data_IF_908056742567
#
_entry.id   IF_908056742567
#
_cell.length_a   1.000
_cell.length_b   1.000
_cell.length_c   1.000
_cell.angle_alpha   90.00
_cell.angle_beta   90.00
_cell.angle_gamma   90.00
#
_symmetry.space_group_name_H-M   'P 1'
#
loop_
_entity.id
_entity.type
_entity.pdbx_description
1 polymer ?
#
# COMPACT_ATOMS: atom_id res chain seq x y z
N UNK A 1 -24.33 -18.35 3.31
CA UNK A 1 -24.93 -17.25 2.64
C UNK A 1 -24.51 -17.30 0.77
N UNK A 2 -25.64 -17.61 0.19
CA UNK A 2 -25.01 -17.28 -1.36
C UNK A 2 -24.46 -16.04 -1.34
N UNK A 3 -23.08 -16.41 -1.96
CA UNK A 3 -22.75 -14.99 -2.42
C UNK A 3 -23.47 -13.75 -3.03
N UNK A 4 -24.62 -13.86 -4.06
CA UNK A 4 -24.62 -13.28 -4.74
C UNK A 4 -25.88 -12.51 -4.17
N UNK A 5 -26.51 -12.66 -2.73
CA UNK A 5 -27.31 -11.73 -1.60
C UNK A 5 -26.78 -10.62 -1.57
N UNK A 6 -25.47 -10.43 -1.58
CA UNK A 6 -24.52 -9.46 -1.54
C UNK A 6 -24.36 -7.60 -2.15
N UNK A 7 -24.87 -8.74 -3.82
CA UNK A 7 -24.48 -7.55 -4.61
C UNK A 7 -22.68 -7.70 -5.19
N UNK A 8 -22.23 -8.07 -4.40
CA UNK A 8 -20.51 -7.73 -5.07
C UNK A 8 -20.49 -8.36 -6.83
N UNK A 9 -21.02 -9.15 -7.45
CA UNK A 9 -21.33 -8.92 -8.93
C UNK A 9 -21.40 -8.07 -9.38
N UNK A 10 -22.48 -7.36 -9.11
CA UNK A 10 -23.32 -6.21 -9.68
C UNK A 10 -22.32 -5.10 -9.50
N UNK A 11 -21.49 -4.68 -8.21
CA UNK A 11 -20.08 -3.79 -8.50
C UNK A 11 -19.64 -4.20 -9.44
N UNK A 12 -18.45 -5.07 -9.35
CA UNK A 12 -18.00 -5.38 -10.73
C UNK A 12 -18.17 -5.76 -12.01
N UNK A 13 -19.47 -5.60 -12.22
CA UNK A 13 -19.78 -5.75 -13.40
C UNK A 13 -20.65 -4.23 -13.09
N UNK A 14 -20.72 -3.05 -12.77
CA UNK A 14 -20.65 -1.74 -13.10
C UNK A 14 -19.49 -0.86 -12.85
N UNK A 15 -18.37 -1.02 -12.06
CA UNK A 15 -17.24 -0.95 -12.55
C UNK A 15 -16.45 -1.36 -13.94
N UNK A 16 -16.88 -2.00 -14.33
CA UNK A 16 -16.24 -2.21 -15.69
C UNK A 16 -16.94 -1.21 -16.54
N UNK A 17 -18.16 -0.49 -16.23
CA UNK A 17 -19.23 0.23 -17.41
C UNK A 17 -18.70 1.85 -16.78
N UNK A 18 -18.03 2.08 -15.86
CA UNK A 18 -18.09 3.41 -15.19
C UNK A 18 -16.61 4.03 -15.04
N UNK A 19 -16.58 5.52 -14.31
CA UNK A 19 -15.32 5.95 -14.62
C UNK A 19 -15.11 5.94 -13.08
N UNK A 20 -15.85 5.12 -11.95
CA UNK A 20 -15.71 5.53 -10.63
C UNK A 20 -16.42 4.30 -9.88
N UNK A 21 -16.14 4.39 -8.60
CA UNK A 21 -16.75 3.25 -8.17
C UNK A 21 -17.70 4.51 -6.97
N UNK A 22 -19.15 4.26 -6.10
CA UNK A 22 -19.02 4.56 -5.18
C UNK A 22 -18.90 4.70 -3.76
N UNK A 23 -18.89 5.75 -2.74
CA UNK A 23 -18.18 5.51 -1.67
C UNK A 23 -18.80 4.50 -1.09
N UNK A 24 -20.24 4.46 -1.06
CA UNK A 24 -21.01 3.08 -0.63
C UNK A 24 -20.77 1.39 -1.32
N UNK A 25 -20.23 1.59 -2.05
CA UNK A 25 -19.85 0.44 -3.22
C UNK A 25 -18.40 0.14 -2.82
N UNK A 26 -17.90 1.06 -2.78
CA UNK A 26 -16.12 0.76 -2.05
C UNK A 26 -15.96 0.21 -0.71
N UNK A 27 -17.60 0.54 0.61
CA UNK A 27 -17.10 0.52 1.78
C UNK A 27 -17.73 -1.34 1.44
N UNK A 28 -18.31 -1.95 0.52
CA UNK A 28 -19.23 -3.19 0.64
C UNK A 28 -17.80 -3.93 0.11
N UNK A 29 -17.35 -3.74 -0.79
CA UNK A 29 -15.93 -4.30 -1.85
C UNK A 29 -15.00 -3.99 -0.35
N UNK A 30 -14.54 -3.16 -0.22
CA UNK A 30 -13.75 -3.26 1.31
C UNK A 30 -13.90 -4.46 2.37
N UNK A 31 -15.00 -4.54 2.93
CA UNK A 31 -15.49 -5.48 3.60
C UNK A 31 -15.17 -7.22 3.36
N UNK A 32 -15.32 -7.48 1.96
CA UNK A 32 -15.32 -8.48 1.19
C UNK A 32 -13.18 -8.48 1.21
N UNK A 33 -12.83 -7.55 0.85
CA UNK A 33 -11.39 -7.54 0.48
C UNK A 33 -10.96 -7.66 1.83
N UNK A 34 -11.37 -7.09 3.03
CA UNK A 34 -10.80 -7.62 4.25
C UNK A 34 -10.71 -8.91 4.55
N UNK A 35 -12.08 -9.34 4.75
CA UNK A 35 -12.36 -10.82 4.63
C UNK A 35 -11.20 -12.07 4.01
N UNK A 36 -11.04 -11.74 2.89
CA UNK A 36 -9.86 -12.00 2.04
C UNK A 36 -8.69 -12.25 2.02
N UNK A 37 -7.86 -10.99 2.65
CA UNK A 37 -6.61 -10.66 3.04
C UNK A 37 -6.32 -11.10 4.35
N UNK A 38 -7.67 -11.59 5.22
CA UNK A 38 -7.36 -12.07 7.06
C UNK A 38 -7.01 -13.48 6.11
N UNK A 39 -7.89 -13.82 5.07
CA UNK A 39 -7.75 -15.72 5.43
C UNK A 39 -6.46 -15.36 4.53
N UNK A 40 -5.95 -14.99 3.82
CA UNK A 40 -4.64 -14.70 3.40
C UNK A 40 -3.42 -14.73 3.94
N UNK A 41 -3.73 -13.92 5.39
CA UNK A 41 -2.84 -13.51 6.40
C UNK A 41 -2.69 -15.03 7.61
N UNK A 42 -3.72 -15.12 7.49
CA UNK A 42 -3.71 -16.78 7.79
C UNK A 42 -3.14 -17.24 7.65
N UNK A 43 -3.42 -18.21 6.39
CA UNK A 43 -2.17 -18.81 5.68
C UNK A 43 -0.76 -18.42 5.71
N UNK A 44 -0.07 -17.20 5.32
CA UNK A 44 0.96 -17.27 5.34
C UNK A 44 1.43 -16.93 7.01
N UNK A 45 0.85 -16.89 8.29
CA UNK A 45 1.44 -17.32 9.36
C UNK A 45 1.17 -18.55 9.54
N UNK A 46 1.04 -19.93 8.97
CA UNK A 46 1.46 -21.09 8.92
C UNK A 46 2.73 -21.39 9.41
N UNK A 47 3.30 -22.74 10.00
CA UNK A 47 4.41 -23.21 10.16
C UNK A 47 5.42 -23.42 9.41
N UNK A 48 5.02 -23.19 7.60
CA UNK A 48 5.35 -23.86 6.64
C UNK A 48 5.93 -22.45 6.01
N UNK A 49 5.30 -21.15 6.01
CA UNK A 49 5.93 -20.21 5.85
C UNK A 49 6.44 -19.39 6.76
N UNK A 50 6.92 -19.87 7.98
CA UNK A 50 7.53 -19.51 8.90
C UNK A 50 8.54 -18.11 8.75
N UNK A 51 9.62 -19.37 8.17
CA UNK A 51 11.11 -18.64 7.99
C UNK A 51 10.55 -17.54 6.52
N UNK A 52 9.90 -17.24 5.88
CA UNK A 52 9.57 -16.68 4.78
C UNK A 52 9.09 -15.03 5.33
N UNK A 53 7.98 -15.51 6.24
CA UNK A 53 7.46 -14.40 7.38
C UNK A 53 8.25 -14.02 8.07
N UNK A 54 9.56 -14.54 9.10
CA UNK A 54 9.94 -13.66 9.89
C UNK A 54 11.41 -13.00 8.89
N UNK A 55 11.62 -13.53 7.85
CA UNK A 55 12.43 -12.93 6.61
C UNK A 55 12.37 -11.83 6.16
N UNK A 56 10.98 -11.34 5.94
CA UNK A 56 10.20 -10.68 5.43
C UNK A 56 10.05 -9.53 6.46
N UNK A 57 9.57 -9.67 7.56
CA UNK A 57 9.57 -8.86 8.65
C UNK A 57 10.98 -8.02 9.22
N UNK A 58 12.21 -8.54 9.21
CA UNK A 58 13.36 -8.14 9.20
C UNK A 58 13.79 -7.27 8.06
N UNK A 59 13.22 -7.69 6.77
CA UNK A 59 13.65 -6.89 5.65
C UNK A 59 12.53 -6.07 6.01
N UNK A 60 11.59 -5.86 6.48
CA UNK A 60 10.75 -4.34 6.29
C UNK A 60 11.16 -3.56 7.72
N UNK A 61 11.28 -4.32 8.54
CA UNK A 61 12.13 -3.43 10.01
C UNK A 61 13.08 -3.00 9.84
N UNK A 62 14.22 -3.34 9.04
CA UNK A 62 15.25 -2.93 8.88
C UNK A 62 15.96 -2.47 10.05
N UNK A 63 17.05 -2.20 10.43
CA UNK A 63 18.31 -1.97 11.47
C UNK A 63 17.96 -1.06 12.76
N UNK A 64 16.69 -0.19 12.60
CA UNK A 64 16.23 1.29 13.18
C UNK A 64 15.00 1.28 13.63
N UNK A 65 14.18 -0.13 13.65
CA UNK A 65 12.92 -0.38 13.78
C UNK A 65 12.90 -1.52 14.81
N UNK A 66 11.67 -0.83 15.92
CA UNK A 66 11.41 -2.18 16.91
C UNK A 66 10.30 -2.45 16.39
N UNK A 67 9.90 -3.85 15.77
CA UNK A 67 9.06 -4.42 15.91
C UNK A 67 7.63 -4.42 17.60
N UNK A 68 6.75 -3.44 16.90
CA UNK A 68 5.50 -3.51 17.46
C UNK A 68 5.36 -4.53 18.50
N UNK A 69 4.95 -5.31 19.21
CA UNK A 69 3.96 -6.51 19.92
C UNK A 69 2.43 -6.50 19.61
N UNK A 70 1.87 -4.82 19.45
CA UNK A 70 0.64 -4.64 19.62
C UNK A 70 0.20 -4.89 18.21
N UNK A 71 -0.66 -6.04 17.73
CA UNK A 71 -1.28 -5.94 15.88
C UNK A 71 -1.63 -5.05 15.19
N UNK A 72 -2.14 -3.98 16.07
CA UNK A 72 -2.88 -3.12 15.84
C UNK A 72 -2.11 -1.68 15.23
N UNK A 73 -0.60 -1.68 15.41
CA UNK A 73 0.15 -1.01 15.43
C UNK A 73 0.06 -0.46 14.31
N UNK A 74 0.19 0.61 13.50
CA UNK A 74 -0.14 1.00 11.82
C UNK A 74 1.64 0.55 11.00
N UNK A 75 2.57 0.28 12.16
CA UNK A 75 3.65 -1.34 11.10
C UNK A 75 2.95 -2.05 10.99
N UNK A 76 2.20 -2.67 11.40
CA UNK A 76 1.27 -4.16 10.64
C UNK A 76 0.80 -3.54 9.20
N UNK A 77 0.18 -2.77 9.31
CA UNK A 77 -0.81 -2.65 8.06
C UNK A 77 0.73 -2.15 6.93
N UNK A 78 1.50 -1.44 7.19
CA UNK A 78 2.69 -1.50 5.84
C UNK A 78 3.47 -2.69 5.75
N UNK A 79 3.53 -3.63 6.83
CA UNK A 79 4.25 -4.63 6.73
C UNK A 79 3.74 -5.77 5.79
N UNK A 80 2.27 -6.03 5.89
CA UNK A 80 0.99 -7.02 5.42
C UNK A 80 1.42 -6.14 3.70
N UNK A 81 1.26 -5.06 3.80
CA UNK A 81 1.25 -4.41 2.63
C UNK A 81 2.73 -4.94 1.46
N UNK A 82 3.58 -4.47 2.05
CA UNK A 82 4.96 -5.36 1.36
C UNK A 82 4.87 -6.54 1.50
N UNK A 83 4.40 -7.58 2.31
CA UNK A 83 4.86 -8.81 2.43
C UNK A 83 3.78 -9.56 1.12
N UNK A 84 2.81 -9.11 1.23
CA UNK A 84 1.61 -9.61 0.19
C UNK A 84 2.11 -8.88 -0.75
N UNK A 85 2.58 -8.16 -1.09
CA UNK A 85 2.65 -7.45 -2.77
C UNK A 85 4.17 -7.62 -3.47
N UNK A 86 5.08 -7.53 -2.55
CA UNK A 86 6.50 -6.75 -2.69
C UNK A 86 7.66 -7.81 -2.04
N UNK A 87 7.09 -8.68 -1.39
CA UNK A 87 8.42 -10.04 -0.78
C UNK A 87 8.17 -11.05 -1.91
N UNK A 88 9.20 -12.11 -1.76
CA UNK A 88 9.14 -12.68 -2.65
C UNK A 88 9.64 -13.74 -1.74
N UNK A 89 8.72 -15.28 -2.29
CA UNK A 89 9.28 -16.35 -1.48
C UNK A 89 10.31 -16.66 -1.60
N UNK A 90 10.90 -17.63 -0.59
CA UNK A 90 12.01 -18.58 -0.62
C UNK A 90 12.13 -19.76 -1.97
N UNK A 91 10.95 -19.72 -1.86
CA UNK A 91 10.25 -21.44 -2.90
C UNK A 91 10.75 -21.01 -4.10
N UNK A 92 10.01 -20.45 -4.46
CA UNK A 92 9.66 -19.75 -5.76
C UNK A 92 9.65 -18.44 -6.77
N UNK A 93 9.95 -17.81 -5.55
CA UNK A 93 10.69 -16.03 -6.04
C UNK A 93 9.19 -15.48 -6.85
N UNK A 94 8.09 -15.64 -6.15
CA UNK A 94 6.79 -15.14 -6.14
C UNK A 94 6.61 -14.58 -5.22
N UNK A 95 5.42 -13.61 -5.23
CA UNK A 95 5.17 -12.22 -3.94
C UNK A 95 3.91 -13.65 -3.30
N UNK A 96 3.68 -13.65 -2.19
CA UNK A 96 2.80 -14.49 -1.52
C UNK A 96 1.55 -14.07 -1.93
N UNK A 97 0.59 -12.83 -2.23
CA UNK A 97 -0.63 -12.76 -3.39
C UNK A 97 -0.15 -13.83 -4.67
N UNK A 98 0.55 -13.50 -5.64
CA UNK A 98 0.95 -14.34 -6.43
C UNK A 98 0.17 -16.04 -6.34
N UNK A 99 1.67 -16.46 -5.60
CA UNK A 99 1.52 -17.80 -4.79
C UNK A 99 0.27 -18.33 -4.49
N UNK A 100 -0.34 -17.41 -3.76
CA UNK A 100 -1.76 -17.59 -3.21
C UNK A 100 -2.62 -17.92 -3.93
N UNK A 101 -2.91 -17.00 -5.03
CA UNK A 101 -3.47 -17.18 -6.55
C UNK A 101 -3.56 -18.66 -7.05
N UNK A 102 -1.83 -18.74 -7.11
CA UNK A 102 -1.70 -19.99 -7.98
C UNK A 102 -1.98 -21.00 -7.53
N UNK A 103 -1.94 -21.44 -6.19
CA UNK A 103 -2.01 -22.50 -5.44
C UNK A 103 -3.41 -22.63 -4.99
N UNK A 104 -4.82 -21.58 -4.93
CA UNK A 104 -5.88 -21.38 -4.47
C UNK A 104 -6.59 -21.05 -5.02
N UNK A 105 -6.69 -20.42 -6.82
CA UNK A 105 -8.22 -20.56 -7.01
C UNK A 105 -9.06 -21.19 -7.83
N UNK A 106 -9.00 -22.62 -7.81
CA UNK A 106 -9.54 -23.62 -7.73
C UNK A 106 -10.60 -23.79 -6.23
N UNK A 107 -10.28 -23.19 -5.19
CA UNK A 107 -10.32 -23.31 -3.95
C UNK A 107 -11.74 -22.58 -3.61
N UNK A 108 -11.21 -21.19 -4.06
CA UNK A 108 -11.82 -19.77 -3.51
C UNK A 108 -12.94 -19.72 -4.61
N UNK A 109 -13.81 -18.64 -3.79
CA UNK A 109 -15.32 -18.04 -4.08
C UNK A 109 -15.30 -17.95 -5.67
N UNK A 110 -15.72 -17.37 -6.39
CA UNK A 110 -15.83 -16.56 -8.09
C UNK A 110 -15.81 -15.42 -7.37
N UNK A 111 -16.06 -14.83 -6.39
CA UNK A 111 -16.36 -13.28 -6.35
C UNK A 111 -14.64 -13.00 -5.69
N UNK A 112 -14.51 -13.80 -4.84
CA UNK A 112 -12.70 -14.03 -4.26
C UNK A 112 -11.88 -13.81 -5.40
N UNK A 113 -11.94 -14.89 -6.13
CA UNK A 113 -10.97 -14.93 -7.47
C UNK A 113 -10.90 -13.73 -8.13
N UNK A 114 -12.24 -13.12 -8.57
CA UNK A 114 -12.17 -11.81 -8.95
C UNK A 114 -11.20 -10.74 -8.36
N UNK A 115 -11.63 -10.84 -7.70
CA UNK A 115 -10.70 -9.69 -6.38
C UNK A 115 -9.35 -9.78 -6.27
N UNK A 116 -8.59 -11.40 -6.32
CA UNK A 116 -7.35 -11.48 -6.04
C UNK A 116 -6.88 -11.31 -7.60
N UNK A 117 -7.64 -11.73 -8.75
CA UNK A 117 -6.83 -10.78 -9.71
C UNK A 117 -6.64 -9.66 -10.69
N UNK A 118 -7.60 -8.73 -9.28
CA UNK A 118 -7.52 -7.22 -9.18
C UNK A 118 -6.15 -6.59 -9.08
N UNK A 119 -6.29 -7.16 -7.40
CA UNK A 119 -5.31 -7.73 -6.62
C UNK A 119 -3.64 -7.59 -6.81
N UNK A 120 -3.20 -8.73 -7.98
CA UNK A 120 -1.98 -8.89 -8.80
C UNK A 120 -1.81 -7.96 -10.20
N UNK A 121 -2.70 -6.80 -10.06
CA UNK A 121 -2.88 -5.85 -10.75
C UNK A 121 -2.21 -4.37 -10.23
N UNK A 122 -2.60 -4.75 -8.73
CA UNK A 122 -2.41 -3.49 -7.89
C UNK A 122 -0.69 -2.71 -7.90
N UNK A 123 -1.03 -1.37 -7.81
CA UNK A 123 0.46 -0.99 -8.34
C UNK A 123 0.73 -0.05 -6.80
N UNK A 124 1.77 -0.09 -6.42
CA UNK A 124 2.14 0.80 -5.01
C UNK A 124 2.62 2.12 -5.69
N UNK A 125 2.04 2.52 -5.00
CA UNK A 125 1.72 4.72 -4.99
C UNK A 125 2.09 4.96 -3.86
N UNK A 126 3.03 6.27 -4.35
CA UNK A 126 2.96 7.52 -3.15
C UNK A 126 1.99 8.22 -3.53
N UNK A 127 1.25 8.67 -2.75
CA UNK A 127 0.39 10.01 -3.12
C UNK A 127 -0.20 10.97 -1.91
N UNK A 128 -0.99 12.37 -2.39
CA UNK A 128 -1.21 13.04 -1.25
C UNK A 128 -2.71 13.62 -2.06
N UNK A 129 -3.38 13.79 -0.56
CA UNK A 129 -4.65 14.49 -0.64
C UNK A 129 -4.54 15.72 -0.89
N UNK A 130 -5.13 16.33 -2.50
CA UNK A 130 -5.10 17.96 -2.38
C UNK A 130 -6.68 18.20 -1.63
N UNK A 131 -7.54 17.52 -1.75
CA UNK A 131 -8.67 18.24 -0.94
C UNK A 131 -9.95 17.07 -0.68
N UNK A 132 -10.47 17.41 0.11
CA UNK A 132 -11.83 16.24 -0.11
C UNK A 132 -12.83 17.06 -0.58
N UNK A 133 -13.75 16.17 -1.25
CA UNK A 133 -15.24 16.80 -1.55
C UNK A 133 -16.16 16.85 -1.11
N UNK A 134 -16.96 17.23 -1.26
CA UNK A 134 -18.74 16.94 -0.95
C UNK A 134 -19.35 15.52 -1.08
N UNK A 135 -18.73 14.97 -1.85
CA UNK A 135 -19.80 13.91 -1.94
C UNK A 135 -18.66 12.11 -1.30
N UNK A 136 -17.90 12.53 0.27
CA UNK A 136 -16.95 11.73 0.64
C UNK A 136 -16.07 11.09 -0.82
N UNK A 137 -15.52 11.83 -1.51
CA UNK A 137 -14.58 11.45 -2.93
C UNK A 137 -13.50 12.12 -2.09
N UNK A 138 -12.15 12.01 -2.31
CA UNK A 138 -10.73 12.67 -2.04
C UNK A 138 -10.10 12.71 -3.01
N UNK A 139 -9.57 14.07 -3.60
CA UNK A 139 -8.96 14.45 -4.77
C UNK A 139 -7.00 14.40 -4.83
N UNK A 140 -7.03 13.22 -5.22
CA UNK A 140 -5.44 13.08 -4.81
C UNK A 140 -4.39 13.18 -5.96
N UNK A 141 -3.20 12.92 -5.80
CA UNK A 141 -2.20 13.35 -6.48
C UNK A 141 -0.83 12.17 -6.62
N UNK A 142 -0.28 11.52 -7.01
CA UNK A 142 0.52 10.69 -7.33
C UNK A 142 2.12 11.24 -7.24
N UNK A 143 2.08 11.55 -6.28
CA UNK A 143 3.79 12.08 -5.85
C UNK A 143 5.12 11.78 -7.19
N UNK A 144 5.11 10.99 -7.83
CA UNK A 144 6.24 10.77 -8.87
C UNK A 144 5.45 10.94 -10.18
N UNK A 145 4.57 10.31 -10.58
CA UNK A 145 3.84 10.70 -11.79
C UNK A 145 3.36 12.01 -12.38
N UNK A 146 2.96 12.66 -10.66
CA UNK A 146 1.63 13.96 -10.78
C UNK A 146 0.49 13.39 -11.26
N UNK A 147 0.18 12.60 -11.63
CA UNK A 147 -1.67 11.38 -11.83
C UNK A 147 -2.50 12.03 -11.15
N UNK A 148 -3.63 12.85 -11.35
CA UNK A 148 -4.36 12.53 -10.40
C UNK A 148 -5.29 11.92 -10.21
N UNK A 149 -5.86 11.49 -9.12
CA UNK A 149 -6.73 10.40 -8.54
C UNK A 149 -7.83 10.62 -7.63
N UNK A 150 -8.67 9.80 -8.23
CA UNK A 150 -10.22 10.29 -6.90
C UNK A 150 -10.47 9.02 -6.40
N UNK A 151 -10.19 8.89 -5.12
CA UNK A 151 -10.87 7.59 -3.86
C UNK A 151 -11.99 8.02 -3.11
N UNK A 152 -12.64 6.57 -2.96
CA UNK A 152 -13.28 7.10 -1.72
C UNK A 152 -12.73 7.62 -0.43
N UNK A 153 -13.09 8.28 -0.13
CA UNK A 153 -12.65 8.44 1.97
C UNK A 153 -12.92 7.29 2.39
N UNK A 154 -11.53 7.58 2.83
CA UNK A 154 -11.61 6.38 3.57
C UNK A 154 -12.27 6.86 5.17
N UNK A 155 -12.72 6.02 6.17
CA UNK A 155 -12.81 6.55 7.36
C UNK A 155 -11.80 7.20 8.27
N UNK A 156 -10.51 7.46 7.77
CA UNK A 156 -9.45 8.39 8.38
C UNK A 156 -9.63 9.28 8.62
N UNK A 157 -10.03 9.61 9.94
CA UNK A 157 -9.95 11.66 10.43
C UNK A 157 -8.90 12.03 10.72
N UNK A 158 -8.79 12.42 9.22
CA UNK A 158 -7.63 13.32 8.26
C UNK A 158 -7.70 14.59 8.78
N UNK A 159 -7.42 14.56 10.03
CA UNK A 159 -7.52 16.23 10.16
C UNK A 159 -6.84 17.34 10.06
N UNK A 160 -5.88 17.07 9.32
CA UNK A 160 -4.85 17.75 8.35
C UNK A 160 -4.21 16.76 7.24
N UNK A 161 -5.07 17.07 6.39
CA UNK A 161 -4.70 15.82 4.91
C UNK A 161 -3.39 16.83 3.93
N UNK A 162 -3.53 17.49 4.26
CA UNK A 162 -2.46 18.86 3.39
C UNK A 162 -0.87 18.35 4.18
N UNK A 163 -0.82 17.88 5.02
CA UNK A 163 0.60 17.63 6.31
C UNK A 163 0.81 16.10 6.00
N UNK A 164 -0.07 15.31 5.06
CA UNK A 164 0.24 13.77 5.29
C UNK A 164 0.55 13.39 4.02
N UNK A 165 1.15 12.25 3.65
CA UNK A 165 2.07 11.44 2.49
C UNK A 165 1.23 9.94 3.16
N UNK A 166 0.56 9.13 1.75
CA UNK A 166 0.09 7.79 2.13
C UNK A 166 1.12 6.90 0.68
N UNK A 167 0.76 5.98 1.37
CA UNK A 167 1.61 5.00 0.48
C UNK A 167 1.23 3.55 0.78
N UNK A 168 1.44 2.65 -0.44
CA UNK A 168 0.78 1.50 -0.47
C UNK A 168 0.04 1.10 -1.76
N UNK A 169 -0.20 -0.15 -2.02
CA UNK A 169 -0.86 -0.98 -3.50
C UNK A 169 -2.28 -0.50 -3.00
N UNK A 170 -2.57 0.31 -4.10
CA UNK A 170 -4.25 0.46 -4.95
C UNK A 170 -4.67 -0.08 -6.20
N UNK A 171 -5.68 -0.56 -5.94
CA UNK A 171 -6.72 -1.60 -7.29
C UNK A 171 -7.37 -0.97 -7.75
N UNK A 172 -7.73 -1.48 -8.40
CA UNK A 172 -9.22 -1.20 -9.32
C UNK A 172 -9.26 0.82 -9.83
N UNK A 173 -8.17 0.35 -10.78
CA UNK A 173 -8.37 2.26 -11.35
C UNK A 173 -8.27 2.99 -10.33
N UNK A 174 -7.38 2.88 -8.74
CA UNK A 174 -7.51 3.92 -7.69
C UNK A 174 -8.40 3.87 -6.54
N UNK A 175 -9.41 3.28 -7.37
CA UNK A 175 -10.94 3.18 -6.46
C UNK A 175 -11.01 2.79 -4.84
N UNK A 176 -10.11 1.81 -4.71
CA UNK A 176 -10.23 0.72 -3.43
C UNK A 176 -8.90 1.28 -2.51
N UNK A 177 -8.98 2.25 -1.77
CA UNK A 177 -7.59 2.04 -0.86
C UNK A 177 -8.05 1.06 -0.08
N UNK A 178 -6.87 -0.14 0.30
CA UNK A 178 -6.47 -1.13 1.02
C UNK A 178 -6.46 -0.72 2.62
N UNK A 179 -6.62 -1.27 3.30
CA UNK A 179 -6.29 -0.96 4.92
C UNK A 179 -5.24 -0.75 5.18
N UNK A 180 -4.26 -1.36 4.33
CA UNK A 180 -3.08 -1.14 4.62
C UNK A 180 -2.55 -0.43 3.92
N UNK A 181 -2.82 0.82 3.57
CA UNK A 181 -2.32 1.98 2.83
C UNK A 181 -1.85 2.64 4.61
N UNK A 182 -0.23 3.43 4.07
CA UNK A 182 0.20 3.74 5.32
C UNK A 182 0.24 5.48 5.07
N UNK A 183 0.12 5.95 6.49
CA UNK A 183 0.12 7.52 6.31
C UNK A 183 1.12 7.74 7.30
N UNK A 184 1.99 8.80 6.97
CA UNK A 184 3.24 9.57 7.49
C UNK A 184 2.68 11.37 6.96
N UNK A 185 3.13 11.60 8.81
CA UNK A 185 3.57 13.30 8.24
C UNK A 185 4.17 13.74 7.63
N UNK A 186 4.08 14.53 6.06
CA UNK A 186 4.87 14.98 5.52
C UNK A 186 4.53 16.64 4.84
N UNK A 187 4.90 17.49 5.20
CA UNK A 187 5.00 19.24 4.92
C UNK A 187 5.42 18.73 3.18
N UNK A 188 5.09 20.03 2.39
CA UNK A 188 5.45 19.61 0.87
C UNK A 188 7.05 19.47 0.92
N UNK A 189 7.56 20.46 1.65
CA UNK A 189 9.15 20.26 1.26
C UNK A 189 9.49 18.65 2.11
N UNK A 190 9.59 18.22 2.86
CA UNK A 190 9.42 17.12 3.15
C UNK A 190 8.70 15.83 2.00
N UNK A 191 7.82 16.00 1.45
CA UNK A 191 7.49 15.52 -0.19
C UNK A 191 8.28 15.68 -1.41
N UNK A 192 8.76 16.84 -1.19
CA UNK A 192 9.94 16.93 -2.52
C UNK A 192 10.92 16.42 -2.10
N UNK A 193 11.81 16.39 -0.83
CA UNK A 193 12.66 15.55 -0.55
C UNK A 193 12.64 14.28 -0.60
N UNK A 194 11.56 13.47 -0.78
CA UNK A 194 10.87 12.01 -0.56
C UNK A 194 11.37 11.78 -2.26
N UNK A 195 10.80 13.13 -3.06
CA UNK A 195 10.54 12.66 -4.50
C UNK A 195 12.09 12.70 -4.87
N UNK A 196 12.66 13.73 -4.61
CA UNK A 196 14.42 13.56 -4.90
C UNK A 196 15.20 12.58 -5.09
N UNK A 197 14.58 12.23 -3.70
CA UNK A 197 16.27 10.80 -3.06
C UNK A 197 15.45 10.04 -3.58
N UNK A 198 13.94 9.16 -3.24
CA UNK A 198 13.73 7.95 -4.70
C UNK A 198 14.33 8.54 -5.91
N UNK A 199 13.58 9.36 -6.83
CA UNK A 199 14.32 9.42 -7.59
C UNK A 199 15.73 9.58 -7.74
N UNK A 200 16.51 9.67 -7.52
CA UNK A 200 17.66 9.71 -7.54
C UNK A 200 18.64 8.11 -7.29
N UNK A 201 17.40 7.48 -5.82
CA UNK A 201 18.06 5.87 -6.49
C UNK A 201 17.12 5.34 -7.79
N UNK A 202 16.37 5.60 -8.38
CA UNK A 202 15.57 5.08 -9.47
C UNK A 202 16.94 4.92 -10.82
N UNK A 203 17.60 6.59 -10.65
CA UNK A 203 18.26 6.68 -11.19
C UNK A 203 19.64 6.02 -11.36
N UNK A 204 20.19 5.59 -9.80
CA UNK A 204 20.86 4.61 -10.03
C UNK A 204 21.31 3.44 -10.41
N UNK A 205 19.66 2.68 -9.75
CA UNK A 205 19.23 1.07 -10.68
C UNK A 205 19.72 1.26 -11.97
N UNK A 206 18.93 2.52 -12.66
CA UNK A 206 18.56 2.78 -14.38
C UNK A 206 20.23 2.44 -14.88
N UNK A 207 21.38 2.48 -14.35
CA UNK A 207 22.57 2.85 -14.31
C UNK A 207 23.32 0.89 -15.10
N UNK A 208 22.48 0.31 -14.30
CA UNK A 208 22.53 -1.46 -14.11
C UNK A 208 21.34 -1.67 -14.77
N UNK A 209 20.22 -1.30 -14.92
CA UNK A 209 19.17 -1.90 -16.10
C UNK A 209 18.54 -0.60 -16.57
N UNK A 210 19.03 -0.67 -17.48
CA UNK A 210 19.21 0.76 -18.83
C UNK A 210 17.27 1.07 -19.29
N UNK A 211 16.53 0.10 -19.11
CA UNK A 211 15.06 -0.58 -19.57
C UNK A 211 14.19 -0.06 -18.35
N UNK A 212 14.77 0.03 -17.53
CA UNK A 212 14.10 0.03 -15.98
C UNK A 212 12.71 1.21 -15.67
N UNK A 213 11.59 1.18 -15.61
CA UNK A 213 10.86 1.62 -15.37
C UNK A 213 10.91 2.17 -13.97
N UNK A 214 9.72 3.40 -13.28
CA UNK A 214 9.48 3.56 -12.35
C UNK A 214 8.93 2.19 -11.47
N UNK A 215 7.96 2.04 -12.47
CA UNK A 215 7.19 0.81 -11.59
C UNK A 215 8.15 -0.59 -11.40
N UNK A 216 9.38 -0.85 -12.45
CA UNK A 216 9.96 -1.91 -12.15
C UNK A 216 11.10 -1.71 -10.79
N UNK A 217 11.43 -0.31 -11.07
CA UNK A 217 11.95 0.00 -9.56
C UNK A 217 11.28 -0.05 -7.88
N UNK A 218 10.41 0.08 -8.17
CA UNK A 218 9.09 -0.34 -6.81
C UNK A 218 8.86 -1.54 -6.54
N UNK A 219 8.55 -2.21 -7.72
CA UNK A 219 8.69 -3.89 -7.45
C UNK A 219 10.01 -4.61 -7.36
N UNK A 220 11.28 -4.08 -7.25
CA UNK A 220 12.54 -4.38 -6.42
C UNK A 220 13.23 -4.05 -5.89
N UNK A 221 12.30 -2.60 -5.78
CA UNK A 221 13.13 -1.76 -4.44
C UNK A 221 12.18 -1.43 -3.49
N UNK A 222 10.72 -2.03 -3.23
CA UNK A 222 9.99 -1.29 -2.49
C UNK A 222 10.35 -1.11 -1.02
N UNK A 223 10.72 -2.19 -0.37
CA UNK A 223 10.92 -2.11 1.23
C UNK A 223 12.29 -0.90 1.40
N UNK A 224 13.48 -0.44 -0.18
CA UNK A 224 14.39 0.27 0.07
C UNK A 224 13.73 1.95 0.08
N UNK A 225 12.37 1.58 -0.73
CA UNK A 225 11.63 2.88 -0.91
C UNK A 225 10.95 3.29 0.66
N UNK A 226 10.28 2.45 1.35
CA UNK A 226 9.64 2.77 2.41
C UNK A 226 10.52 3.10 3.56
N UNK A 227 11.55 2.52 3.66
CA UNK A 227 12.54 3.19 4.56
C UNK A 227 13.55 4.67 3.97
N UNK A 228 13.33 4.44 2.80
CA UNK A 228 13.58 6.16 2.36
C UNK A 228 12.94 6.77 2.87
N UNK A 229 11.31 6.85 2.50
CA UNK A 229 10.50 7.67 3.09
C UNK A 229 10.49 7.68 4.91
N UNK A 230 10.59 6.52 5.40
CA UNK A 230 10.45 6.26 7.34
C UNK A 230 11.85 7.40 7.87
N UNK A 231 13.03 7.26 7.26
CA UNK A 231 13.90 7.85 7.34
C UNK A 231 13.93 9.15 7.10
N UNK A 232 13.08 9.73 6.36
CA UNK A 232 13.13 11.31 5.98
C UNK A 232 12.24 12.11 6.67
N UNK A 233 11.05 11.03 6.99
CA UNK A 233 10.21 11.45 7.82
C UNK A 233 10.74 11.71 9.58
N UNK A 234 11.81 10.86 10.05
CA UNK A 234 12.44 10.54 11.60
C UNK A 234 12.88 12.45 11.46
N UNK A 235 14.33 11.69 10.20
CA UNK A 235 14.87 13.14 10.40
C UNK A 235 14.37 14.32 10.72
N UNK A 236 12.93 14.65 9.46
CA UNK A 236 12.52 15.88 9.52
C UNK A 236 12.11 16.03 11.21
N UNK A 237 11.26 14.76 11.95
CA UNK A 237 10.97 15.59 13.35
C UNK A 237 11.92 15.70 14.09
N UNK A 238 13.59 15.35 13.95
CA UNK A 238 14.56 15.53 15.08
C UNK A 238 15.09 17.20 14.75
N UNK A 239 14.95 17.47 13.20
CA UNK A 239 15.18 19.25 12.83
C UNK A 239 13.75 19.75 13.74
N UNK A 240 13.06 19.74 13.90
CA UNK A 240 11.95 20.44 14.59
C UNK A 240 11.92 20.46 15.86
N UNK A 241 12.57 19.61 16.61
CA UNK A 241 13.11 19.59 18.30
C UNK A 241 14.42 20.03 18.83
N UNK A 242 15.36 20.15 17.31
CA UNK A 242 16.87 21.16 17.83
C UNK A 242 16.44 22.56 17.89
N UNK A 243 15.81 23.50 17.35
CA UNK A 243 16.33 24.56 17.42
C UNK A 243 16.18 25.73 18.77
N UNK A 244 16.14 24.80 19.39
CA UNK A 244 15.61 25.42 20.90
C UNK A 244 17.16 25.20 21.92
N UNK A 245 17.88 23.96 21.31
CA UNK A 245 19.14 23.56 22.59
C UNK A 245 20.40 24.44 22.07
N UNK A 246 20.70 25.17 21.33
CA UNK A 246 21.66 26.24 20.81
C UNK A 246 21.56 27.58 21.44
N UNK A 247 20.88 28.11 22.39
CA UNK A 247 20.10 29.20 23.31
C UNK A 247 20.61 28.61 25.04
N UNK A 248 22.00 28.45 25.06
CA UNK A 248 22.24 28.72 26.32
C UNK A 248 23.73 28.79 26.36
#
# INVERSE_FOLDING_TARGET
IPQDELGYDKIYDSLDQADGITPEDATRLNVLLESLLNKIGIYYKSEEFSSDFNRALSLYAGPFTVIPENENDDFWLGFWDYFLFDYHLICNDLSPLQHFYDTNKDFVQQTELRILQDLLKAEFTVFFINYVRDDDMVECTNLFTNEHMQLPQPDYGLYDYRKVLLYGHIYLKGVVMLNYITSVPASKNLRNRIKEEVVRQQQVYRQQEKSATLDDFFKRHAVAVRHTIDILVRLAKVNVVSPNLLVR
#
